data_IF_175376594248
#
_entry.id   IF_175376594248
#
_cell.length_a   1.000
_cell.length_b   1.000
_cell.length_c   1.000
_cell.angle_alpha   90.00
_cell.angle_beta   90.00
_cell.angle_gamma   90.00
#
_symmetry.space_group_name_H-M   'P 1'
#
loop_
_entity.id
_entity.type
_entity.pdbx_description
1 polymer ?
#
# COMPACT_ATOMS: atom_id res chain seq x y z
N UNK A 1 -44.78 8.95 4.80
CA UNK A 1 -43.88 9.37 3.73
C UNK A 1 -42.67 9.09 3.90
N UNK A 2 -42.41 8.08 2.87
CA UNK A 2 -41.20 7.15 2.63
C UNK A 2 -39.99 8.12 2.69
N UNK A 3 -39.12 7.68 3.88
CA UNK A 3 -37.55 8.04 4.18
C UNK A 3 -37.38 7.93 3.11
N UNK A 4 -36.39 8.76 2.19
CA UNK A 4 -35.61 8.16 0.79
C UNK A 4 -34.19 9.34 1.73
N UNK A 5 -33.64 7.59 1.74
CA UNK A 5 -32.19 7.59 2.76
C UNK A 5 -31.13 7.17 1.19
N UNK A 6 -30.24 8.00 1.35
CA UNK A 6 -28.91 7.79 1.10
C UNK A 6 -28.27 6.35 0.82
N UNK A 7 -28.23 5.59 -0.12
CA UNK A 7 -27.45 4.12 0.07
C UNK A 7 -26.30 3.96 1.04
N UNK A 8 -26.39 3.53 2.28
CA UNK A 8 -25.29 3.44 3.23
C UNK A 8 -25.56 2.18 3.52
N UNK A 9 -24.10 1.38 4.67
CA UNK A 9 -23.89 0.23 5.11
C UNK A 9 -24.94 1.06 6.88
N UNK A 10 -25.82 0.31 7.49
CA UNK A 10 -26.62 1.04 8.29
C UNK A 10 -26.18 0.27 9.36
N UNK A 11 -25.32 0.62 10.72
CA UNK A 11 -25.19 -0.42 11.64
C UNK A 11 -26.09 0.06 12.82
N UNK A 12 -26.78 -0.93 13.34
CA UNK A 12 -27.38 -0.60 14.72
C UNK A 12 -26.40 -0.48 15.91
N UNK A 13 -25.92 0.46 16.65
CA UNK A 13 -24.80 1.12 17.85
C UNK A 13 -25.18 -0.12 19.13
N UNK A 14 -24.77 -0.04 19.99
CA UNK A 14 -25.62 -0.80 21.02
C UNK A 14 -25.70 0.31 21.66
N UNK A 15 -26.91 0.51 22.35
CA UNK A 15 -27.56 1.75 23.10
C UNK A 15 -27.10 2.37 24.17
N UNK A 16 -27.11 1.05 25.00
CA UNK A 16 -26.85 0.98 26.46
C UNK A 16 -25.11 1.81 26.58
N UNK A 17 -24.23 1.40 25.32
CA UNK A 17 -23.07 1.65 25.49
C UNK A 17 -23.13 3.39 25.29
N UNK A 18 -23.85 3.80 24.46
CA UNK A 18 -23.91 5.17 24.27
C UNK A 18 -24.53 6.22 25.37
N UNK A 19 -25.85 5.36 25.75
CA UNK A 19 -26.21 6.05 27.50
C UNK A 19 -25.15 6.22 28.38
N UNK A 20 -24.52 4.95 28.40
CA UNK A 20 -23.89 5.45 29.80
C UNK A 20 -22.51 6.15 29.79
N UNK A 21 -22.14 5.98 28.40
CA UNK A 21 -20.43 7.07 27.76
C UNK A 21 -20.78 7.97 27.30
N UNK A 22 -21.61 8.19 26.72
CA UNK A 22 -22.27 10.01 25.99
C UNK A 22 -23.21 10.58 26.93
N UNK A 23 -24.24 10.24 27.09
CA UNK A 23 -25.39 11.04 27.89
C UNK A 23 -25.30 10.87 29.11
N UNK A 24 -25.25 9.64 29.81
CA UNK A 24 -25.19 9.90 31.13
C UNK A 24 -23.88 10.48 31.72
N UNK A 25 -23.24 11.09 30.57
CA UNK A 25 -21.64 11.87 30.94
C UNK A 25 -21.84 13.73 30.68
N UNK A 26 -22.99 13.97 30.83
CA UNK A 26 -23.20 15.21 30.76
C UNK A 26 -23.11 15.69 31.71
N UNK A 27 -22.46 17.28 31.88
CA UNK A 27 -22.08 18.10 33.20
C UNK A 27 -20.50 17.56 32.79
N UNK A 28 -20.02 16.18 33.01
CA UNK A 28 -18.70 15.69 33.76
C UNK A 28 -17.85 16.39 32.73
N UNK A 29 -16.18 16.14 33.14
CA UNK A 29 -15.36 16.77 32.68
C UNK A 29 -14.61 16.27 31.40
N UNK A 30 -15.19 15.30 31.51
CA UNK A 30 -14.95 14.23 30.32
C UNK A 30 -15.59 14.73 28.43
N UNK A 31 -16.89 15.65 28.96
CA UNK A 31 -17.04 16.13 27.56
C UNK A 31 -17.08 18.51 27.65
N UNK A 32 -15.96 18.30 28.14
CA UNK A 32 -16.07 19.77 28.42
C UNK A 32 -15.27 20.01 27.12
N UNK A 33 -14.80 19.38 26.61
CA UNK A 33 -13.55 19.86 25.29
C UNK A 33 -13.22 18.40 24.25
N UNK A 34 -12.70 19.22 23.08
CA UNK A 34 -12.51 17.51 22.38
C UNK A 34 -11.45 16.93 22.55
N UNK A 35 -10.35 17.57 23.19
CA UNK A 35 -9.16 16.66 24.21
C UNK A 35 -9.51 15.60 25.15
N UNK A 36 -10.39 16.00 25.75
CA UNK A 36 -10.80 15.08 27.27
C UNK A 36 -11.92 14.14 26.57
N UNK A 37 -13.22 14.29 25.50
CA UNK A 37 -13.33 13.75 25.22
C UNK A 37 -12.77 12.45 24.33
N UNK A 38 -11.88 12.67 23.37
CA UNK A 38 -10.54 12.06 22.69
C UNK A 38 -9.60 10.63 23.50
N UNK A 39 -9.51 11.56 24.81
CA UNK A 39 -8.53 10.72 25.36
C UNK A 39 -9.58 9.63 26.32
N UNK A 40 -11.16 10.12 26.50
CA UNK A 40 -11.82 9.30 27.45
C UNK A 40 -12.80 8.02 26.27
N UNK A 41 -12.94 8.71 24.84
CA UNK A 41 -13.72 8.25 24.07
C UNK A 41 -12.85 7.05 23.19
N UNK A 42 -11.40 7.47 23.11
CA UNK A 42 -10.79 7.20 22.25
C UNK A 42 -10.44 5.85 20.77
N UNK A 43 -11.78 5.80 20.30
CA UNK A 43 -12.19 5.61 19.34
C UNK A 43 -13.19 4.77 19.08
N UNK A 44 -13.66 4.16 17.62
CA UNK A 44 -13.94 3.27 17.40
C UNK A 44 -13.21 2.20 16.66
N UNK A 45 -13.70 1.14 16.75
CA UNK A 45 -12.76 -0.25 15.94
C UNK A 45 -14.33 -0.66 15.25
N UNK A 46 -14.10 -0.67 14.08
CA UNK A 46 -15.07 -1.36 12.91
C UNK A 46 -14.69 -2.76 12.42
N UNK A 47 -14.84 -3.69 12.81
CA UNK A 47 -14.31 -5.14 12.43
C UNK A 47 -15.40 -5.81 11.53
N UNK A 48 -15.09 -5.87 10.40
CA UNK A 48 -15.72 -6.99 9.47
C UNK A 48 -15.30 -8.36 9.65
N UNK A 49 -16.34 -9.08 10.06
CA UNK A 49 -16.24 -10.29 9.57
C UNK A 49 -16.64 -11.23 8.33
N UNK A 50 -16.23 -11.71 7.41
CA UNK A 50 -16.80 -12.17 6.39
C UNK A 50 -16.92 -13.62 6.82
N UNK A 51 -17.78 -14.82 6.16
CA UNK A 51 -17.32 -15.65 6.50
C UNK A 51 -17.17 -16.35 4.96
N UNK A 52 -16.97 -15.33 3.64
CA UNK A 52 -16.66 -15.64 2.35
C UNK A 52 -15.60 -14.63 2.15
N UNK A 53 -14.24 -15.44 1.77
CA UNK A 53 -13.24 -14.83 1.29
C UNK A 53 -12.92 -14.23 0.05
N UNK A 54 -14.34 -13.94 -0.83
CA UNK A 54 -14.09 -13.59 -2.03
C UNK A 54 -14.54 -11.99 -2.34
N UNK A 55 -15.36 -11.14 -1.27
CA UNK A 55 -16.10 -9.98 -0.81
C UNK A 55 -14.75 -8.95 -0.12
N UNK A 56 -14.30 -7.89 -1.18
CA UNK A 56 -13.30 -7.12 -0.60
C UNK A 56 -14.55 -5.52 -0.39
N UNK A 57 -14.99 -4.88 -0.06
CA UNK A 57 -15.73 -3.60 -0.04
C UNK A 57 -15.01 -2.50 -0.23
N UNK A 58 -14.74 -1.69 -1.19
CA UNK A 58 -14.55 -0.01 -1.05
C UNK A 58 -15.51 0.83 -0.37
N UNK A 59 -15.54 1.16 0.81
CA UNK A 59 -16.32 1.60 1.41
C UNK A 59 -15.85 3.41 1.59
N UNK A 60 -16.52 4.37 1.50
CA UNK A 60 -16.44 5.81 1.89
C UNK A 60 -16.13 5.75 2.98
N UNK A 61 -15.20 5.74 4.04
CA UNK A 61 -15.44 6.08 5.27
C UNK A 61 -15.14 7.62 5.64
N UNK A 62 -15.12 8.41 4.86
CA UNK A 62 -14.87 9.89 4.47
C UNK A 62 -16.00 10.35 5.05
N UNK A 63 -17.38 10.05 4.27
CA UNK A 63 -19.07 10.27 4.79
C UNK A 63 -18.98 9.44 5.84
N UNK A 64 -19.03 8.41 6.79
CA UNK A 64 -19.24 7.83 7.49
C UNK A 64 -19.36 8.63 8.78
N UNK A 65 -20.68 8.39 9.16
CA UNK A 65 -21.35 9.81 11.08
C UNK A 65 -21.60 8.24 11.39
N UNK A 66 -21.85 9.00 12.82
CA UNK A 66 -22.71 8.03 13.57
C UNK A 66 -24.07 9.42 14.29
N UNK A 67 -25.31 8.79 14.25
CA UNK A 67 -26.47 9.15 14.67
C UNK A 67 -27.01 8.91 16.01
N UNK A 68 -27.18 9.66 16.85
CA UNK A 68 -27.77 8.79 18.37
C UNK A 68 -29.01 10.08 18.32
N UNK A 69 -30.08 9.24 18.34
CA UNK A 69 -31.72 9.87 18.21
C UNK A 69 -31.86 9.44 19.74
N UNK A 70 -32.42 10.35 21.00
CA UNK A 70 -32.19 10.54 22.05
C UNK A 70 -33.54 11.31 22.47
N UNK A 71 -33.91 10.90 23.64
CA UNK A 71 -34.88 11.49 24.22
C UNK A 71 -34.52 12.13 25.63
N UNK A 72 -34.69 13.78 25.34
CA UNK A 72 -34.50 14.06 26.62
C UNK A 72 -35.71 15.10 27.69
N UNK A 73 -35.59 15.31 28.98
CA UNK A 73 -36.49 16.21 29.63
C UNK A 73 -36.06 17.75 29.44
N UNK A 74 -37.14 18.58 28.68
CA UNK A 74 -36.97 20.06 29.14
C UNK A 74 -37.50 20.58 30.16
N UNK A 75 -37.61 21.42 30.77
CA UNK A 75 -38.23 22.38 32.13
C UNK A 75 -38.93 23.17 31.21
N UNK A 76 -39.77 23.66 31.10
CA UNK A 76 -40.73 24.97 30.51
C UNK A 76 -41.44 25.68 31.38
N UNK A 77 -40.84 26.63 32.21
CA UNK A 77 -41.68 27.60 33.35
C UNK A 77 -42.85 28.58 32.38
N UNK A 78 -43.74 28.14 31.58
CA UNK A 78 -44.27 28.94 31.10
C UNK A 78 -44.22 30.00 31.19
N UNK A 79 -42.72 30.84 30.71
CA UNK A 79 -42.58 32.24 30.36
C UNK A 79 -42.34 33.04 31.78
N UNK A 80 -42.24 32.59 33.33
CA UNK A 80 -42.43 33.25 34.41
C UNK A 80 -41.64 32.37 35.11
N UNK A 81 -40.69 33.23 35.29
CA UNK A 81 -39.49 32.70 36.71
C UNK A 81 -40.11 33.02 37.77
N UNK A 82 -40.99 33.54 38.21
CA UNK A 82 -41.35 33.27 39.64
C UNK A 82 -42.56 32.60 40.12
N UNK A 83 -43.62 32.13 39.13
CA UNK A 83 -44.47 31.10 39.19
C UNK A 83 -44.19 30.12 39.16
N UNK A 84 -44.45 28.98 39.53
CA UNK A 84 -43.57 27.88 39.78
C UNK A 84 -45.41 26.38 39.64
N UNK A 85 -46.34 27.07 39.74
CA UNK A 85 -47.72 26.37 39.27
C UNK A 85 -48.23 26.01 37.96
N UNK A 86 -47.44 26.57 36.73
CA UNK A 86 -47.91 25.67 35.49
C UNK A 86 -45.97 25.32 34.87
N UNK A 87 -45.29 25.25 35.42
CA UNK A 87 -44.23 24.03 35.52
C UNK A 87 -44.51 22.92 35.34
N UNK A 88 -43.66 22.67 33.74
CA UNK A 88 -43.97 21.12 33.01
C UNK A 88 -42.33 20.62 32.83
N UNK A 89 -42.36 19.63 32.81
CA UNK A 89 -41.18 18.86 32.36
C UNK A 89 -42.02 17.95 31.35
N UNK A 90 -41.71 18.23 29.96
CA UNK A 90 -41.71 17.97 28.51
C UNK A 90 -40.55 17.15 28.47
N UNK A 91 -40.88 15.39 27.71
CA UNK A 91 -40.28 15.25 26.69
C UNK A 91 -39.98 15.31 25.56
N UNK A 92 -38.81 15.69 24.79
CA UNK A 92 -38.47 16.28 23.53
C UNK A 92 -37.60 14.94 22.89
N UNK A 93 -37.57 15.33 21.77
CA UNK A 93 -36.61 13.85 20.58
C UNK A 93 -35.61 14.62 20.24
N UNK A 94 -34.42 14.32 20.15
CA UNK A 94 -33.12 15.11 19.41
C UNK A 94 -32.28 14.44 18.85
N UNK A 95 -31.79 14.64 17.65
CA UNK A 95 -30.50 13.96 16.74
C UNK A 95 -29.43 14.38 17.16
N UNK A 96 -28.56 14.16 17.38
CA UNK A 96 -26.81 14.61 17.38
C UNK A 96 -26.21 13.10 16.40
N UNK A 97 -25.25 14.32 15.48
CA UNK A 97 -24.37 13.45 14.55
C UNK A 97 -23.25 13.93 15.14
N UNK A 98 -22.38 12.55 15.10
CA UNK A 98 -20.78 12.56 15.78
C UNK A 98 -20.09 12.00 13.97
N UNK A 99 -19.38 13.50 13.63
CA UNK A 99 -18.55 12.81 12.46
C UNK A 99 -17.64 11.78 12.85
N UNK A 100 -16.80 11.25 11.91
CA UNK A 100 -15.71 10.25 12.43
C UNK A 100 -14.33 10.87 11.88
N UNK A 101 -13.53 11.26 13.49
CA UNK A 101 -12.32 11.90 13.12
C UNK A 101 -11.84 11.40 11.89
N UNK A 102 -10.53 12.99 11.78
CA UNK A 102 -9.83 12.45 10.05
C UNK A 102 -8.73 11.42 10.40
N UNK A 103 -8.31 10.98 11.82
CA UNK A 103 -7.56 9.74 12.32
C UNK A 103 -8.02 8.73 12.35
N UNK A 104 -7.90 7.90 10.86
CA UNK A 104 -8.31 6.70 10.54
C UNK A 104 -7.24 5.76 10.53
N UNK A 105 -7.19 4.45 11.08
CA UNK A 105 -6.35 3.53 10.62
C UNK A 105 -7.53 2.03 10.10
N UNK A 106 -6.82 1.80 9.39
CA UNK A 106 -7.57 0.51 8.35
C UNK A 106 -5.86 -1.06 8.42
N UNK A 107 -6.60 -1.47 9.84
CA UNK A 107 -5.84 -3.02 10.02
C UNK A 107 -6.39 -3.94 8.72
N UNK A 108 -6.44 -4.58 7.83
CA UNK A 108 -6.22 -5.55 6.73
C UNK A 108 -5.49 -6.76 7.22
N UNK A 109 -5.74 -7.47 8.33
CA UNK A 109 -5.29 -9.03 8.75
C UNK A 109 -5.23 -9.88 7.70
N UNK A 110 -4.51 -10.36 6.67
CA UNK A 110 -4.97 -11.49 5.61
C UNK A 110 -4.07 -12.55 5.97
N UNK A 111 -4.60 -13.52 6.55
CA UNK A 111 -3.64 -15.07 6.67
C UNK A 111 -3.73 -15.75 5.72
N UNK A 112 -2.73 -16.32 4.96
CA UNK A 112 -2.48 -16.92 3.77
C UNK A 112 -2.63 -18.31 3.80
N UNK A 113 -3.87 -19.25 3.51
CA UNK A 113 -3.68 -20.58 3.79
C UNK A 113 -3.23 -21.71 2.84
N UNK A 114 -2.39 -20.69 1.66
CA UNK A 114 -1.55 -21.51 0.83
C UNK A 114 -0.34 -21.71 1.28
N UNK A 115 0.10 -23.04 1.01
CA UNK A 115 1.51 -23.14 1.66
C UNK A 115 2.63 -22.76 1.02
N UNK A 116 2.61 -22.61 -0.38
CA UNK A 116 3.61 -22.41 -1.04
C UNK A 116 4.24 -20.98 -1.29
N UNK A 117 2.61 -20.27 -0.88
CA UNK A 117 3.28 -18.69 -0.77
C UNK A 117 4.08 -18.69 0.65
N UNK A 118 3.57 -19.04 1.25
CA UNK A 118 3.88 -18.96 2.89
C UNK A 118 5.41 -19.57 3.15
N UNK A 119 5.51 -20.73 2.08
CA UNK A 119 6.88 -20.41 1.98
C UNK A 119 8.03 -20.04 0.86
N UNK A 120 7.39 -19.23 0.19
CA UNK A 120 7.86 -18.28 -0.30
C UNK A 120 8.11 -16.88 0.33
N UNK A 121 7.05 -16.53 1.11
CA UNK A 121 7.87 -15.39 2.16
C UNK A 121 8.41 -15.88 3.01
N UNK A 122 8.57 -17.02 3.66
CA UNK A 122 9.39 -17.57 4.66
C UNK A 122 11.35 -17.59 4.25
N UNK A 123 11.43 -18.08 3.00
CA UNK A 123 12.68 -18.00 2.03
C UNK A 123 12.50 -16.23 1.90
N UNK A 124 12.00 -15.09 1.51
CA UNK A 124 12.10 -13.63 1.50
C UNK A 124 12.72 -13.33 3.35
N UNK A 125 12.21 -13.73 3.75
CA UNK A 125 12.93 -13.00 5.49
C UNK A 125 13.46 -13.41 5.67
N UNK A 126 14.33 -15.11 4.96
CA UNK A 126 15.69 -14.99 5.23
C UNK A 126 16.94 -15.19 3.75
N UNK A 127 16.23 -13.89 3.15
CA UNK A 127 17.33 -13.31 2.23
C UNK A 127 17.14 -14.75 1.02
N UNK A 128 16.99 -16.33 0.82
CA UNK A 128 16.68 -17.13 -0.03
C UNK A 128 16.17 -16.93 -1.06
N UNK A 129 16.64 -17.43 -2.47
CA UNK A 129 15.72 -17.60 -3.86
C UNK A 129 14.79 -18.13 -3.76
N UNK A 130 13.72 -17.88 -4.18
CA UNK A 130 12.35 -18.55 -3.96
C UNK A 130 12.20 -18.81 -5.68
N UNK A 131 11.15 -19.92 -5.91
CA UNK A 131 10.50 -20.17 -7.68
C UNK A 131 9.60 -19.61 -7.99
N UNK A 132 8.67 -18.87 -7.13
CA UNK A 132 7.89 -18.19 -7.77
C UNK A 132 7.66 -17.08 -6.68
N UNK A 133 7.21 -15.90 -7.25
CA UNK A 133 7.02 -14.47 -6.46
C UNK A 133 5.87 -14.13 -6.04
N UNK A 134 5.39 -13.84 -5.12
CA UNK A 134 4.21 -13.11 -4.98
C UNK A 134 3.41 -11.76 -4.99
N UNK A 135 2.85 -11.24 -5.59
CA UNK A 135 2.94 -9.49 -5.27
C UNK A 135 1.11 -9.31 -5.16
N UNK A 136 0.60 -9.14 -4.43
CA UNK A 136 -0.65 -8.76 -3.65
C UNK A 136 -1.05 -7.58 -3.10
N UNK A 137 -1.76 -6.59 -3.38
CA UNK A 137 -2.11 -4.84 -2.78
C UNK A 137 -2.15 -5.12 -1.74
N UNK A 138 -1.73 -4.64 -0.76
CA UNK A 138 -1.98 -4.57 0.80
C UNK A 138 -1.24 -5.57 1.68
N UNK A 139 -0.81 -6.33 0.93
CA UNK A 139 -0.54 -7.78 1.80
C UNK A 139 0.85 -8.45 1.02
N UNK A 140 1.01 -8.40 0.41
CA UNK A 140 2.78 -9.10 -0.32
C UNK A 140 3.87 -8.24 -1.39
N UNK A 141 4.72 -8.39 -1.08
CA UNK A 141 5.52 -7.75 -1.79
C UNK A 141 6.72 -8.12 -2.33
N UNK A 142 7.82 -8.28 -3.08
CA UNK A 142 8.88 -8.46 -3.47
C UNK A 142 9.93 -7.47 -2.99
N UNK A 143 11.03 -8.22 -2.77
CA UNK A 143 12.35 -7.64 -2.94
C UNK A 143 13.52 -8.21 -3.64
N UNK A 144 13.93 -7.16 -4.67
CA UNK A 144 14.64 -7.65 -5.75
C UNK A 144 16.45 -6.98 -5.57
N UNK A 145 17.23 -8.15 -5.60
CA UNK A 145 18.34 -7.65 -5.21
C UNK A 145 19.17 -7.68 -6.79
N UNK A 146 19.64 -6.62 -7.03
CA UNK A 146 20.70 -6.59 -8.27
C UNK A 146 21.76 -7.09 -8.22
N UNK A 147 22.43 -7.64 -9.06
CA UNK A 147 23.88 -8.32 -9.16
C UNK A 147 24.29 -9.40 -7.44
N UNK A 148 23.32 -10.20 -6.98
CA UNK A 148 23.32 -10.63 -6.12
C UNK A 148 23.15 -10.54 -4.50
N UNK A 149 23.28 -11.19 -3.83
CA UNK A 149 23.31 -10.91 -2.26
C UNK A 149 24.24 -10.71 -1.56
N UNK A 150 25.74 -11.12 -2.13
CA UNK A 150 27.37 -10.50 -1.26
C UNK A 150 27.92 -9.27 -1.81
N UNK A 151 28.18 -8.74 -1.42
CA UNK A 151 29.33 -7.53 -1.59
C UNK A 151 30.01 -7.99 -3.13
N UNK A 152 30.55 -9.52 -2.83
CA UNK A 152 31.22 -10.35 -3.69
C UNK A 152 30.83 -10.04 -5.15
N UNK A 153 29.64 -10.75 -5.30
CA UNK A 153 29.23 -10.77 -6.40
C UNK A 153 28.62 -8.83 -6.72
N UNK A 154 27.84 -8.16 -6.11
CA UNK A 154 28.11 -7.12 -6.47
C UNK A 154 29.46 -6.07 -6.78
N UNK A 155 30.07 -6.25 -6.47
CA UNK A 155 32.09 -5.87 -7.06
C UNK A 155 31.94 -6.81 -8.02
N UNK A 156 32.12 -7.45 -8.49
CA UNK A 156 32.22 -8.70 -9.78
C UNK A 156 31.32 -8.13 -10.63
N UNK A 157 30.28 -7.97 -10.61
CA UNK A 157 29.59 -7.19 -11.75
C UNK A 157 29.64 -6.07 -12.14
N UNK A 158 30.23 -5.03 -11.17
CA UNK A 158 30.14 -3.42 -11.64
C UNK A 158 31.56 -3.21 -12.00
N UNK A 159 33.05 -3.84 -11.20
CA UNK A 159 34.58 -3.69 -11.69
C UNK A 159 34.30 -3.80 -13.13
N UNK A 160 34.09 -4.58 -14.09
CA UNK A 160 34.24 -4.28 -15.32
C UNK A 160 33.55 -2.73 -16.22
N UNK A 161 32.74 -2.70 -15.81
CA UNK A 161 32.50 -1.08 -16.17
C UNK A 161 32.84 -0.14 -15.29
N UNK A 162 33.63 -0.05 -14.14
CA UNK A 162 34.49 0.81 -13.48
C UNK A 162 35.58 1.15 -14.75
N UNK A 163 36.43 -0.44 -14.77
CA UNK A 163 37.80 -0.50 -15.07
C UNK A 163 37.58 0.14 -16.98
N UNK A 164 36.87 -0.40 -17.44
CA UNK A 164 36.78 -0.10 -19.30
C UNK A 164 36.04 1.63 -19.31
N UNK A 165 35.30 2.12 -18.28
CA UNK A 165 34.93 3.28 -18.12
C UNK A 165 33.37 3.05 -19.49
N UNK A 166 33.00 2.18 -19.11
CA UNK A 166 31.78 1.95 -19.47
C UNK A 166 30.50 2.96 -19.38
N UNK A 167 30.13 3.61 -20.31
CA UNK A 167 29.41 4.83 -20.41
C UNK A 167 27.42 4.03 -20.81
N UNK A 168 26.79 3.89 -19.84
CA UNK A 168 25.58 3.42 -19.74
C UNK A 168 24.67 3.98 -20.45
N UNK A 169 24.12 3.38 -21.46
CA UNK A 169 23.20 4.64 -22.81
C UNK A 169 21.44 4.34 -22.44
N UNK A 170 21.05 2.70 -21.85
CA UNK A 170 19.92 2.38 -21.55
C UNK A 170 19.91 1.04 -20.57
N UNK A 171 19.34 0.61 -19.99
CA UNK A 171 19.09 -0.39 -19.31
C UNK A 171 17.68 -0.94 -18.76
N UNK A 172 17.20 -2.07 -19.28
CA UNK A 172 16.19 -2.79 -19.02
C UNK A 172 16.17 -3.44 -17.99
N UNK A 173 15.15 -3.58 -17.19
CA UNK A 173 14.90 -5.17 -16.12
C UNK A 173 13.35 -5.88 -16.51
N UNK A 174 13.51 -6.68 -17.12
CA UNK A 174 11.95 -7.97 -17.28
C UNK A 174 11.98 -8.64 -15.71
N UNK A 175 11.01 -8.87 -15.67
CA UNK A 175 10.30 -9.62 -15.02
C UNK A 175 9.03 -10.63 -15.99
N UNK A 176 9.48 -11.74 -15.16
CA UNK A 176 8.38 -12.89 -16.42
C UNK A 176 7.55 -13.30 -15.20
N UNK A 177 6.49 -13.23 -15.82
CA UNK A 177 5.25 -14.08 -15.16
C UNK A 177 5.43 -15.79 -15.41
N UNK A 178 4.71 -15.82 -14.29
CA UNK A 178 4.87 -17.35 -14.03
C UNK A 178 3.80 -18.16 -14.84
N UNK A 179 3.72 -19.23 -15.48
CA UNK A 179 2.64 -20.41 -16.50
C UNK A 179 1.23 -20.00 -15.71
N UNK A 180 1.20 -19.59 -14.28
CA UNK A 180 -0.10 -19.37 -13.57
C UNK A 180 -1.36 -18.56 -14.13
N UNK A 181 -1.09 -17.21 -15.13
CA UNK A 181 -1.77 -16.69 -15.37
C UNK A 181 -2.11 -17.33 -17.25
N UNK A 182 -1.27 -17.81 -17.98
CA UNK A 182 -1.39 -18.77 -18.75
C UNK A 182 -2.29 -20.05 -18.85
N UNK A 183 -2.36 -20.81 -17.62
CA UNK A 183 -2.76 -21.63 -17.55
C UNK A 183 -4.43 -21.66 -17.22
N UNK A 184 -4.68 -20.17 -16.44
CA UNK A 184 -5.69 -19.54 -15.81
C UNK A 184 -6.06 -18.02 -16.55
N UNK A 185 -6.47 -18.29 -17.89
CA UNK A 185 -6.63 -16.80 -18.67
C UNK A 185 -7.87 -16.54 -18.41
N UNK A 186 -8.79 -16.61 -17.38
CA UNK A 186 -9.68 -15.60 -17.52
C UNK A 186 -9.55 -15.02 -15.98
N UNK A 187 -8.25 -14.65 -15.32
CA UNK A 187 -7.81 -14.09 -14.56
C UNK A 187 -7.68 -12.86 -14.30
N UNK A 188 -7.73 -11.64 -13.55
CA UNK A 188 -7.08 -10.64 -13.50
C UNK A 188 -5.52 -10.29 -14.30
N UNK A 189 -5.16 -10.23 -14.84
CA UNK A 189 -3.81 -9.82 -14.32
C UNK A 189 -3.11 -8.22 -13.94
N UNK A 190 -2.81 -7.82 -13.12
CA UNK A 190 -2.58 -6.83 -12.98
C UNK A 190 -1.69 -5.80 -14.05
N UNK A 191 -2.42 -4.74 -14.79
CA UNK A 191 -1.55 -4.05 -15.36
C UNK A 191 0.22 -3.48 -15.49
N UNK A 192 0.34 -3.09 -14.42
CA UNK A 192 1.23 -2.34 -13.55
C UNK A 192 1.90 -3.10 -12.56
N UNK A 193 2.98 -3.05 -12.20
CA UNK A 193 3.91 -2.83 -11.07
C UNK A 193 4.75 -1.83 -10.94
N UNK A 194 4.80 -1.84 -9.41
CA UNK A 194 5.75 -0.73 -9.29
C UNK A 194 7.22 -0.87 -8.70
N UNK A 195 8.41 -0.45 -9.31
CA UNK A 195 9.09 -0.74 -8.58
C UNK A 195 10.73 0.83 -7.87
N UNK A 196 10.84 0.36 -6.37
CA UNK A 196 11.19 1.74 -6.04
C UNK A 196 12.72 1.29 -4.85
N UNK A 197 13.02 2.04 -4.64
CA UNK A 197 14.76 1.83 -3.41
C UNK A 197 14.08 1.26 -2.39
N UNK A 198 14.88 0.00 -1.95
CA UNK A 198 13.91 -1.07 -1.20
C UNK A 198 14.23 -0.45 0.35
N UNK A 199 15.40 0.23 0.66
CA UNK A 199 15.61 0.81 1.28
C UNK A 199 15.08 2.20 2.17
N UNK A 200 15.02 2.92 1.41
CA UNK A 200 14.37 4.30 1.52
C UNK A 200 12.69 4.65 1.17
N UNK A 201 12.20 3.75 0.36
CA UNK A 201 11.07 3.85 0.04
C UNK A 201 11.16 4.74 -1.27
N UNK A 202 12.11 5.59 -1.64
CA UNK A 202 11.75 6.42 -2.55
C UNK A 202 11.87 5.77 -3.84
N UNK A 203 11.15 6.78 -4.88
CA UNK A 203 11.11 6.45 -6.21
C UNK A 203 12.89 5.98 -6.90
N UNK A 204 12.72 5.58 -7.92
CA UNK A 204 14.14 4.89 -8.56
C UNK A 204 14.27 6.47 -9.64
N UNK A 205 15.58 7.00 -9.71
CA UNK A 205 15.91 8.01 -10.59
C UNK A 205 14.87 7.75 -12.19
N UNK A 206 14.94 6.52 -12.15
CA UNK A 206 13.77 6.86 -13.62
C UNK A 206 12.79 7.63 -13.85
N UNK A 207 11.90 6.69 -12.31
CA UNK A 207 10.78 7.54 -12.03
C UNK A 207 10.71 8.98 -12.06
N UNK A 208 12.05 9.60 -11.54
CA UNK A 208 11.63 11.18 -11.61
C UNK A 208 11.95 11.93 -13.02
N UNK A 209 13.05 10.68 -14.06
CA UNK A 209 13.46 11.65 -15.04
C UNK A 209 12.19 11.49 -15.65
N UNK A 210 11.24 10.46 -15.90
CA UNK A 210 10.19 10.50 -16.69
C UNK A 210 9.10 11.33 -16.53
N UNK A 211 8.65 12.30 -17.66
CA UNK A 211 8.12 13.04 -17.41
C UNK A 211 7.01 13.15 -18.93
N UNK A 212 6.57 11.57 -18.68
CA UNK A 212 5.84 11.68 -20.26
C UNK A 212 4.65 11.17 -19.35
N UNK A 213 3.75 11.66 -20.17
CA UNK A 213 2.07 11.47 -19.76
C UNK A 213 1.28 10.63 -20.81
N UNK A 214 -0.14 10.21 -20.33
CA UNK A 214 -1.07 9.54 -21.47
C UNK A 214 -2.17 9.53 -21.42
N UNK A 215 -2.55 10.88 -21.72
CA UNK A 215 -3.75 11.71 -21.35
C UNK A 215 -5.14 10.79 -21.97
N UNK A 216 -5.87 10.46 -21.16
CA UNK A 216 -7.27 9.28 -21.29
C UNK A 216 -7.10 7.95 -20.82
N UNK A 217 -5.79 8.07 -20.46
CA UNK A 217 -5.48 6.72 -20.15
C UNK A 217 -4.77 6.56 -18.42
N UNK A 218 -5.72 5.65 -18.04
CA UNK A 218 -5.79 5.32 -16.58
C UNK A 218 -4.33 5.04 -15.74
N UNK A 219 -3.88 5.27 -15.12
CA UNK A 219 -2.35 4.32 -14.80
C UNK A 219 -1.17 4.61 -16.01
N UNK A 220 -1.69 5.21 -16.82
CA UNK A 220 -0.57 5.14 -18.51
C UNK A 220 0.41 6.20 -18.34
N UNK A 221 0.40 7.27 -17.09
CA UNK A 221 1.16 8.19 -17.11
C UNK A 221 3.01 7.43 -16.97
N UNK A 222 4.04 7.96 -17.04
CA UNK A 222 5.28 7.55 -16.66
C UNK A 222 5.86 6.27 -17.72
N UNK A 223 5.09 5.99 -19.31
CA UNK A 223 5.29 4.70 -19.74
C UNK A 223 6.76 4.92 -19.93
N UNK A 224 7.13 5.58 -20.43
CA UNK A 224 8.99 5.28 -20.37
C UNK A 224 9.85 4.79 -19.32
N UNK A 225 9.47 5.36 -18.04
CA UNK A 225 9.63 4.44 -16.84
C UNK A 225 9.38 2.66 -16.27
N UNK A 226 7.60 2.47 -16.92
CA UNK A 226 7.06 1.07 -17.64
C UNK A 226 7.05 0.67 -16.11
N UNK A 227 7.25 -0.23 -16.11
CA UNK A 227 6.77 -1.57 -15.15
C UNK A 227 5.19 -2.38 -15.86
N UNK A 228 4.96 -1.48 -17.07
CA UNK A 228 3.57 -2.29 -17.78
C UNK A 228 3.82 -3.77 -18.13
N UNK A 229 2.46 -4.34 -17.98
CA UNK A 229 2.42 -5.89 -18.63
C UNK A 229 2.48 -5.45 -20.06
N UNK A 230 3.23 -6.52 -20.93
CA UNK A 230 3.84 -7.15 -21.91
C UNK A 230 3.23 -7.85 -22.13
N UNK A 231 2.89 -8.58 -24.00
CA UNK A 231 2.62 -9.64 -24.30
C UNK A 231 3.54 -10.03 -25.35
N UNK A 232 3.43 -11.21 -25.39
CA UNK A 232 4.30 -12.30 -26.54
C UNK A 232 3.67 -11.78 -27.76
N UNK A 233 4.25 -12.59 -28.56
CA UNK A 233 3.90 -13.38 -29.88
C UNK A 233 2.40 -13.22 -30.76
N UNK A 234 1.78 -14.11 -29.48
CA UNK A 234 0.28 -14.55 -29.71
C UNK A 234 -0.82 -13.92 -28.25
N UNK A 235 -0.51 -12.81 -28.28
CA UNK A 235 -1.00 -11.98 -27.08
C UNK A 235 -1.40 -12.22 -25.59
N UNK A 236 -0.38 -13.05 -25.27
CA UNK A 236 -0.69 -13.72 -23.84
C UNK A 236 0.77 -13.07 -22.61
N UNK A 237 -0.54 -12.50 -21.36
CA UNK A 237 0.46 -11.99 -20.56
C UNK A 237 2.11 -12.72 -20.40
N UNK A 238 2.66 -11.99 -20.62
CA UNK A 238 4.54 -12.26 -20.73
C UNK A 238 4.92 -11.98 -19.32
N UNK A 239 5.38 -10.49 -19.23
CA UNK A 239 6.30 -9.90 -18.62
C UNK A 239 6.26 -8.57 -18.13
N UNK A 240 6.62 -7.79 -16.98
CA UNK A 240 6.94 -6.65 -16.84
C UNK A 240 8.02 -6.21 -17.64
N UNK A 241 7.99 -4.54 -17.49
CA UNK A 241 9.38 -4.52 -18.21
C UNK A 241 9.46 -2.82 -17.76
N UNK A 242 10.63 -2.93 -17.03
CA UNK A 242 10.99 -1.13 -16.70
C UNK A 242 12.81 -0.67 -17.15
N UNK A 243 12.70 0.65 -17.58
CA UNK A 243 13.49 1.59 -17.76
C UNK A 243 14.33 1.66 -16.68
N UNK A 244 15.52 1.39 -16.32
CA UNK A 244 16.17 1.70 -15.31
C UNK A 244 17.28 2.01 -15.54
N UNK A 245 17.88 2.53 -16.32
CA UNK A 245 18.81 3.42 -16.91
C UNK A 245 19.58 4.09 -16.09
N UNK A 246 18.54 5.24 -15.33
CA UNK A 246 18.93 6.27 -14.62
C UNK A 246 19.45 5.60 -12.66
N UNK A 247 19.10 4.45 -12.53
CA UNK A 247 19.36 3.79 -11.46
C UNK A 247 20.69 3.52 -11.95
N UNK A 248 20.45 3.03 -12.86
CA UNK A 248 22.26 1.85 -12.93
C UNK A 248 23.23 2.88 -13.11
N UNK A 249 23.07 3.77 -13.80
CA UNK A 249 24.04 5.09 -14.31
C UNK A 249 24.35 5.49 -13.05
N UNK A 250 23.18 5.67 -11.94
CA UNK A 250 24.00 6.21 -10.36
C UNK A 250 24.61 5.14 -9.86
N UNK A 251 24.21 3.81 -10.01
CA UNK A 251 24.45 2.77 -8.55
C UNK A 251 26.37 2.74 -9.66
N UNK A 252 26.60 2.92 -11.11
CA UNK A 252 27.94 2.87 -11.66
C UNK A 252 28.66 4.61 -11.84
N UNK A 253 27.75 5.30 -11.20
CA UNK A 253 28.55 6.65 -11.13
C UNK A 253 29.20 6.80 -9.73
N UNK A 254 28.41 6.53 -8.75
CA UNK A 254 28.27 6.32 -7.22
C UNK A 254 29.47 5.06 -6.21
N UNK A 255 29.38 3.82 -7.02
CA UNK A 255 30.27 2.80 -7.06
C UNK A 255 31.78 3.25 -6.76
N UNK A 256 32.90 2.83 -5.90
CA UNK A 256 34.17 2.90 -5.68
C UNK A 256 34.60 1.71 -4.92
N UNK A 257 35.76 1.90 -5.26
CA UNK A 257 36.39 0.62 -4.82
C UNK A 257 37.35 0.87 -3.87
N UNK A 258 37.62 1.12 -2.90
CA UNK A 258 38.85 1.16 -1.66
C UNK A 258 38.87 -0.41 -0.99
N UNK A 259 40.43 -0.14 -1.32
CA UNK A 259 41.16 -1.52 -0.03
C UNK A 259 40.33 -2.91 -0.97
N UNK A 260 39.87 -2.68 -2.16
CA UNK A 260 39.07 -4.24 -2.85
C UNK A 260 37.50 -4.32 -2.58
N UNK A 261 37.15 -3.22 -1.06
CA UNK A 261 36.05 -2.91 -0.82
C UNK A 261 34.66 -1.96 -1.80
N UNK A 262 33.64 -3.05 -2.42
CA UNK A 262 32.61 -1.73 -2.53
C UNK A 262 32.15 -0.63 -1.64
N UNK A 263 32.16 0.20 -2.43
CA UNK A 263 31.07 1.42 -1.21
C UNK A 263 30.40 2.42 -2.29
N UNK A 264 29.38 2.61 -2.05
CA UNK A 264 27.91 3.35 -2.62
C UNK A 264 28.36 4.26 -1.78
N UNK A 265 28.52 5.64 -2.62
CA UNK A 265 27.87 6.99 -1.77
C UNK A 265 27.30 7.50 -1.58
N UNK A 266 26.29 7.03 -0.39
CA UNK A 266 25.35 7.32 -0.09
C UNK A 266 23.58 6.76 -0.66
N UNK A 267 24.25 5.87 -1.28
CA UNK A 267 23.27 5.49 -2.44
C UNK A 267 23.25 3.60 -2.29
N UNK A 268 22.27 2.89 -1.45
CA UNK A 268 22.43 1.86 -1.34
C UNK A 268 21.19 0.73 -2.04
N UNK A 269 21.35 1.17 -3.47
CA UNK A 269 20.39 0.12 -4.28
C UNK A 269 20.36 -0.49 -4.99
N UNK A 270 21.15 -1.44 -4.50
CA UNK A 270 21.12 -3.09 -5.07
C UNK A 270 19.97 -3.82 -5.02
N UNK A 271 19.38 -3.45 -3.80
CA UNK A 271 17.75 -3.90 -3.07
C UNK A 271 16.80 -2.91 -3.65
N UNK A 272 15.84 -3.51 -4.42
CA UNK A 272 14.59 -2.68 -5.12
C UNK A 272 13.65 -3.36 -4.28
N UNK A 273 11.96 -2.89 -4.05
CA UNK A 273 11.22 -3.01 -3.59
C UNK A 273 10.50 -3.28 -4.68
N UNK A 274 9.85 -4.33 -4.69
CA UNK A 274 8.31 -4.53 -5.83
C UNK A 274 7.34 -4.59 -5.41
N UNK A 275 6.43 -3.27 -6.15
CA UNK A 275 4.79 -3.36 -5.35
C UNK A 275 3.84 -3.46 -6.62
N UNK A 276 2.43 -3.75 -6.19
CA UNK A 276 1.48 -3.25 -7.41
C UNK A 276 1.35 -2.05 -7.91
N UNK A 277 1.60 -1.22 -9.07
CA UNK A 277 1.32 -0.19 -9.76
C UNK A 277 0.20 0.21 -9.81
N UNK A 278 -1.10 0.39 -8.93
CA UNK A 278 -2.36 0.62 -9.78
C UNK A 278 -2.52 1.83 -10.23
N UNK A 279 -1.33 3.01 -9.48
CA UNK A 279 -1.84 4.06 -10.01
C UNK A 279 -0.28 5.00 -9.22
N UNK A 280 0.86 5.09 -10.31
CA UNK A 280 1.98 5.24 -9.49
C UNK A 280 2.25 6.84 -9.23
N UNK A 281 0.92 7.33 -9.55
CA UNK A 281 1.65 9.24 -8.94
C UNK A 281 1.19 8.84 -7.49
N UNK A 282 0.28 8.31 -7.29
CA UNK A 282 0.13 8.29 -5.42
C UNK A 282 1.08 7.34 -5.29
N UNK A 283 2.22 7.62 -4.86
CA UNK A 283 3.82 7.41 -4.45
C UNK A 283 4.15 7.88 -2.87
N UNK A 284 3.38 8.50 -2.20
CA UNK A 284 3.18 8.31 -0.82
C UNK A 284 3.81 7.53 0.55
N UNK A 285 4.69 7.37 0.97
CA UNK A 285 4.86 6.30 1.39
C UNK A 285 4.64 6.46 2.86
N UNK A 286 4.37 5.20 3.52
CA UNK A 286 3.56 4.67 4.82
C UNK A 286 4.28 3.11 5.39
N UNK A 287 4.43 3.59 6.96
CA UNK A 287 4.96 2.52 7.55
C UNK A 287 4.03 1.25 7.43
N UNK A 288 4.90 -0.03 6.86
CA UNK A 288 3.81 -1.00 6.85
C UNK A 288 4.81 -1.69 7.91
N UNK A 289 4.23 -2.55 8.99
CA UNK A 289 4.60 -3.03 10.08
C UNK A 289 4.73 -5.13 9.91
N UNK A 290 6.09 -5.16 9.91
CA UNK A 290 5.78 -6.91 9.56
C UNK A 290 5.53 -7.75 10.27
N UNK A 291 4.71 -9.28 10.38
CA UNK A 291 4.24 -9.73 11.49
C UNK A 291 5.73 -10.13 12.64
N UNK A 292 5.27 -10.29 13.36
CA UNK A 292 5.73 -11.22 14.35
C UNK A 292 7.26 -9.75 14.95
N UNK A 293 7.03 -9.06 14.80
CA UNK A 293 8.29 -8.21 15.41
C UNK A 293 9.53 -7.46 14.11
N UNK A 294 8.93 -8.43 12.89
CA UNK A 294 10.23 -8.03 11.59
C UNK A 294 10.81 -7.10 11.55
N UNK A 295 9.90 -5.61 12.28
CA UNK A 295 10.18 -4.46 11.68
C UNK A 295 8.98 -3.81 10.93
N UNK A 296 9.55 -2.47 10.32
CA UNK A 296 8.75 -2.17 9.51
C UNK A 296 9.40 -1.80 7.99
N UNK A 297 8.52 -1.88 6.89
CA UNK A 297 8.99 -1.11 5.88
C UNK A 297 8.31 0.13 5.15
N UNK A 298 9.00 0.76 4.28
CA UNK A 298 8.16 1.80 3.76
C UNK A 298 7.69 1.42 2.34
N UNK A 299 6.32 1.39 2.76
CA UNK A 299 5.65 0.94 1.76
C UNK A 299 5.12 1.87 0.27
N UNK A 300 4.62 2.12 -0.29
CA UNK A 300 4.34 3.13 -0.97
C UNK A 300 2.60 2.82 -1.63
N UNK A 301 2.46 4.02 -1.49
CA UNK A 301 0.70 4.05 -1.18
C UNK A 301 -0.24 3.09 -3.10
N UNK A 302 0.35 3.67 -3.42
CA UNK A 302 0.19 2.53 -4.93
C UNK A 302 0.03 1.18 -5.16
N UNK A 303 0.73 0.54 -4.20
CA UNK A 303 1.31 -0.87 -3.73
C UNK A 303 -0.40 -1.45 -3.05
N UNK A 304 -1.03 -0.49 -2.61
CA UNK A 304 -2.74 -0.99 -1.79
C UNK A 304 -3.76 -0.52 -2.44
N UNK A 305 -3.72 0.02 -3.38
CA UNK A 305 -4.52 0.57 -4.12
C UNK A 305 -5.46 -0.24 -4.96
N UNK A 306 -4.52 -1.34 -5.68
CA UNK A 306 -5.68 -2.63 -6.40
C UNK A 306 -5.21 -3.73 -5.20
N UNK A 307 -6.27 -4.70 -5.23
CA UNK A 307 -6.41 -6.15 -4.36
C UNK A 307 -6.07 -6.89 -5.00
N UNK A 308 -5.99 -7.60 -6.40
CA UNK A 308 -5.87 -7.82 -7.32
C UNK A 308 -4.04 -8.86 -6.94
N UNK A 309 -3.83 -9.88 -7.47
CA UNK A 309 -2.70 -10.27 -7.14
C UNK A 309 -2.05 -10.96 -8.57
N UNK A 310 -0.69 -11.04 -8.40
CA UNK A 310 0.54 -11.51 -9.39
C UNK A 310 1.22 -12.73 -9.43
N UNK A 311 1.40 -13.40 -9.72
CA UNK A 311 2.75 -14.38 -9.48
C UNK A 311 4.08 -14.37 -11.02
N UNK A 312 5.09 -13.99 -10.37
CA UNK A 312 5.95 -13.98 -11.03
C UNK A 312 6.83 -15.47 -10.65
N UNK A 313 7.93 -15.45 -11.68
CA UNK A 313 9.16 -16.57 -11.69
C UNK A 313 10.24 -15.82 -10.61
N UNK A 314 10.51 -16.94 -9.58
CA UNK A 314 11.35 -16.22 -9.05
C UNK A 314 12.85 -17.31 -9.55
N UNK A 315 14.17 -17.00 -8.95
CA UNK A 315 15.31 -17.44 -9.46
C UNK A 315 15.71 -18.60 -9.08
N UNK A 316 14.83 -18.98 -8.07
CA UNK A 316 14.62 -20.84 -8.10
C UNK A 316 14.05 -21.59 -8.97
N UNK A 317 13.57 -21.02 -10.09
CA UNK A 317 12.77 -22.08 -10.73
C UNK A 317 13.21 -22.56 -11.57
N UNK A 318 14.76 -22.63 -11.95
CA UNK A 318 15.34 -22.90 -13.13
C UNK A 318 14.96 -22.44 -14.70
N UNK A 319 14.11 -21.66 -14.62
CA UNK A 319 13.39 -20.82 -15.87
C UNK A 319 14.25 -19.22 -16.28
N UNK A 320 13.88 -18.81 -17.31
CA UNK A 320 14.35 -17.64 -17.73
C UNK A 320 13.58 -16.58 -16.14
N UNK A 321 13.80 -16.30 -15.06
CA UNK A 321 13.08 -15.52 -13.96
C UNK A 321 12.90 -13.85 -14.25
N UNK A 322 13.67 -13.82 -14.90
CA UNK A 322 14.52 -11.99 -14.77
C UNK A 322 15.25 -11.71 -15.94
N UNK A 323 15.46 -10.57 -16.40
CA UNK A 323 16.47 -10.30 -17.51
C UNK A 323 16.63 -8.99 -17.07
N UNK A 324 18.16 -8.61 -16.82
CA UNK A 324 18.67 -7.28 -17.12
C UNK A 324 19.52 -6.93 -18.49
N UNK A 325 19.41 -6.10 -18.88
CA UNK A 325 19.63 -5.82 -20.09
C UNK A 325 20.44 -4.50 -20.31
N UNK A 326 21.71 -4.68 -20.05
CA UNK A 326 22.15 -3.31 -20.40
C UNK A 326 23.12 -2.85 -21.54
N UNK A 327 22.50 -1.52 -22.13
CA UNK A 327 23.61 -1.52 -23.20
C UNK A 327 24.38 0.02 -23.25
N UNK A 328 25.81 -0.10 -23.35
CA UNK A 328 27.06 0.61 -23.14
C UNK A 328 27.77 0.75 -24.23
N UNK A 329 28.55 2.16 -24.34
CA UNK A 329 29.99 2.43 -24.78
C UNK A 329 30.89 2.39 -24.00
N UNK A 330 32.27 1.76 -24.93
CA UNK A 330 33.48 1.89 -23.94
C UNK A 330 33.75 3.73 -24.74
N UNK A 331 34.71 4.38 -23.67
CA UNK A 331 35.05 5.76 -24.53
C UNK A 331 37.10 4.95 -24.20
N UNK A 332 36.98 5.29 -25.44
CA UNK A 332 38.52 5.12 -25.92
C UNK A 332 39.75 5.54 -25.00
#
# INVERSE_FOLDING_TARGET
MEERLTPRIRVPLDTDFFQKNILDKEGEEVLNNLAKFQSYFKGLIIQATSNNDNLMMLLDINNALIKMNFDFQRYDDGGTSEDLDDDIIMTENRTYTLNLAPVRFNTIRTENQDSSINQSVLNGFQEQPSEKIYIKGGNLFAKLNLFGNTEAEQREAILPYKNERRLINAAKLRLYLSDFHSNNGNLYVPERLYLYLNSSGEPLPDYNADNTTANGVTNGDKYVFGGLLQYDAADRPSHYEFNITENITTIMGKASFEDGALTLSDYDNFSLGLVLGANIQYINLFEGHLPEGRGVIKYPLTGTLNPFGVELLGNASGLKAAELEIIYNTTR
#
